data_IF_781354362251
#
_entry.id   IF_781354362251
#
_cell.length_a   1.000
_cell.length_b   1.000
_cell.length_c   1.000
_cell.angle_alpha   90.00
_cell.angle_beta   90.00
_cell.angle_gamma   90.00
#
_symmetry.space_group_name_H-M   'P 1'
#
loop_
_entity.id
_entity.type
_entity.pdbx_description
1 polymer ?
#
# COMPACT_ATOMS: atom_id res chain seq x y z
N UNK A 1 -13.21 -16.74 13.32
CA UNK A 1 -12.12 -15.34 12.70
C UNK A 1 -12.99 -14.12 12.22
N UNK A 2 -12.99 -13.37 12.70
CA UNK A 2 -13.70 -12.04 12.41
C UNK A 2 -13.32 -11.57 11.02
N UNK A 3 -13.66 -11.25 10.49
CA UNK A 3 -13.79 -10.57 9.24
C UNK A 3 -14.09 -8.86 8.99
N UNK A 4 -13.43 -7.73 8.85
CA UNK A 4 -13.65 -6.96 8.82
C UNK A 4 -13.80 -6.30 7.79
N UNK A 5 -15.01 -5.65 7.09
CA UNK A 5 -15.25 -5.37 5.49
C UNK A 5 -15.01 -3.71 5.96
N UNK A 6 -14.62 -3.14 4.45
CA UNK A 6 -14.42 -1.79 4.25
C UNK A 6 -13.81 -0.91 3.13
N UNK A 7 -13.47 0.02 3.05
CA UNK A 7 -12.36 0.27 1.66
C UNK A 7 -10.92 0.26 2.31
N UNK A 8 -10.21 -0.20 0.92
CA UNK A 8 -8.90 0.05 0.86
C UNK A 8 -8.17 0.90 0.17
N UNK A 9 -7.71 1.94 0.87
CA UNK A 9 -7.16 3.33 0.18
C UNK A 9 -4.96 3.19 -0.37
N UNK A 10 -4.88 3.19 -1.05
CA UNK A 10 -3.26 2.89 -1.19
C UNK A 10 -3.18 4.38 -1.25
N UNK A 11 -2.35 5.08 -0.81
CA UNK A 11 -1.77 6.64 -1.28
C UNK A 11 -0.22 6.94 -1.27
N UNK A 12 0.22 6.67 -2.71
CA UNK A 12 1.75 6.51 -3.19
C UNK A 12 2.16 8.30 -2.52
N UNK A 13 3.24 7.89 -1.87
CA UNK A 13 4.46 9.18 -1.68
C UNK A 13 5.75 9.29 -1.59
N UNK A 14 6.41 10.41 -1.47
CA UNK A 14 7.58 10.68 -1.77
C UNK A 14 7.99 11.24 -0.39
N UNK A 15 9.19 10.96 -0.28
CA UNK A 15 9.94 11.13 1.27
C UNK A 15 11.55 11.69 0.59
N UNK A 16 12.05 12.80 0.93
CA UNK A 16 13.29 13.71 0.73
C UNK A 16 14.09 12.58 1.43
N UNK A 17 15.59 12.33 1.01
CA UNK A 17 16.42 11.44 1.60
C UNK A 17 17.63 12.20 1.51
N UNK A 18 18.28 12.57 2.31
CA UNK A 18 19.51 13.43 2.03
C UNK A 18 19.33 14.65 1.01
N UNK A 19 20.54 14.98 0.83
CA UNK A 19 20.34 15.93 -0.12
C UNK A 19 20.46 16.29 -1.44
N UNK A 20 20.16 15.03 -2.03
CA UNK A 20 20.18 14.20 -3.83
C UNK A 20 18.83 13.06 -3.53
N UNK A 21 18.40 12.56 -2.44
CA UNK A 21 17.58 11.85 -2.85
C UNK A 21 16.08 11.42 -2.66
N UNK A 22 15.30 10.24 -3.01
CA UNK A 22 13.97 10.57 -2.69
C UNK A 22 13.78 8.80 -2.77
N UNK A 23 13.01 8.71 -1.38
CA UNK A 23 12.41 7.55 -1.13
C UNK A 23 11.03 7.32 -1.46
N UNK A 24 10.28 6.15 -2.16
CA UNK A 24 9.03 5.96 -2.59
C UNK A 24 8.73 4.89 -1.13
N UNK A 25 7.46 5.68 -0.62
CA UNK A 25 6.48 5.27 0.23
C UNK A 25 4.92 5.22 -0.18
N UNK A 26 4.28 4.40 0.57
CA UNK A 26 3.03 4.38 0.32
C UNK A 26 2.06 4.34 2.03
N UNK A 27 1.14 5.07 1.89
CA UNK A 27 0.01 4.84 2.84
C UNK A 27 -0.50 3.85 2.32
N UNK A 28 -1.30 3.50 4.01
CA UNK A 28 -2.22 2.39 3.51
C UNK A 28 -3.05 2.88 4.59
N UNK A 29 -4.58 3.11 3.99
CA UNK A 29 -5.59 3.93 4.52
C UNK A 29 -7.06 2.74 4.71
N UNK A 30 -7.23 1.93 5.75
CA UNK A 30 -8.37 1.22 5.41
C UNK A 30 -9.54 1.98 6.83
N UNK A 31 -10.22 2.03 5.81
CA UNK A 31 -12.24 2.53 6.50
C UNK A 31 -12.76 1.68 6.36
N UNK A 32 -13.39 1.38 7.84
CA UNK A 32 -14.40 0.41 7.97
C UNK A 32 -16.12 0.97 7.69
N UNK A 33 -16.86 0.03 7.55
CA UNK A 33 -18.27 0.62 7.62
C UNK A 33 -18.95 1.24 9.18
N UNK A 34 -18.63 1.28 10.20
CA UNK A 34 -18.53 2.42 10.93
C UNK A 34 -18.14 3.97 10.70
N UNK A 35 -16.87 4.23 9.64
CA UNK A 35 -16.30 5.11 9.48
C UNK A 35 -14.87 5.40 9.86
N UNK A 36 -14.47 4.19 10.98
CA UNK A 36 -13.79 4.58 11.87
C UNK A 36 -12.30 3.51 10.54
N UNK A 37 -11.12 4.70 11.11
CA UNK A 37 -10.24 4.64 10.27
C UNK A 37 -9.03 3.93 10.57
N UNK A 38 -8.21 3.07 10.36
CA UNK A 38 -6.52 2.58 10.50
C UNK A 38 -5.53 2.81 9.18
N UNK A 39 -4.68 3.60 9.76
CA UNK A 39 -3.62 3.96 8.66
C UNK A 39 -2.60 3.17 9.08
N UNK A 40 -1.59 2.85 8.22
CA UNK A 40 0.20 2.78 8.16
C UNK A 40 0.78 2.99 7.26
N UNK A 41 1.63 3.18 7.58
CA UNK A 41 2.96 4.00 6.52
C UNK A 41 4.03 3.33 6.11
N UNK A 42 4.77 2.84 5.13
CA UNK A 42 5.37 2.22 4.92
C UNK A 42 6.40 2.57 3.66
N UNK A 43 7.55 2.26 3.64
CA UNK A 43 8.71 2.45 2.60
C UNK A 43 8.20 1.13 1.79
N UNK A 44 8.13 1.47 0.14
CA UNK A 44 8.22 0.91 -1.05
C UNK A 44 9.79 -0.30 -0.58
N UNK A 45 9.65 -1.74 -0.94
CA UNK A 45 10.68 -2.59 -0.79
C UNK A 45 11.19 -2.94 -2.12
N UNK A 46 12.53 -3.09 -2.32
CA UNK A 46 14.04 -2.44 -1.71
C UNK A 46 13.50 -1.19 -1.80
N UNK A 47 14.12 -0.68 -0.29
CA UNK A 47 14.13 0.80 -0.23
C UNK A 47 15.00 1.57 -0.44
N UNK A 48 14.87 1.82 -2.06
CA UNK A 48 15.71 2.60 -3.10
C UNK A 48 15.63 4.20 -2.78
N UNK A 49 17.05 4.63 -2.95
CA UNK A 49 16.75 6.23 -3.45
C UNK A 49 16.61 6.53 -4.64
N UNK A 50 15.98 7.59 -5.41
CA UNK A 50 15.97 7.78 -6.07
C UNK A 50 16.45 9.03 -6.53
N UNK A 51 16.73 9.51 -7.63
CA UNK A 51 17.41 11.01 -8.51
C UNK A 51 16.52 11.75 -8.80
N UNK A 52 14.98 11.54 -8.75
CA UNK A 52 14.00 12.31 -8.66
C UNK A 52 12.76 11.85 -7.63
N UNK A 53 11.85 12.92 -7.63
CA UNK A 53 10.81 12.77 -6.74
C UNK A 53 9.55 11.78 -7.82
N UNK A 54 9.85 12.22 -9.34
CA UNK A 54 8.88 11.74 -10.34
C UNK A 54 9.36 9.89 -10.17
N UNK A 55 10.51 9.86 -10.36
CA UNK A 55 10.79 8.43 -9.90
C UNK A 55 10.23 7.61 -8.69
N UNK A 56 10.58 8.42 -7.70
CA UNK A 56 10.08 7.67 -6.32
C UNK A 56 8.61 7.75 -6.56
N UNK A 57 7.42 8.51 -7.16
CA UNK A 57 6.45 8.37 -6.92
C UNK A 57 5.87 7.52 -8.17
N UNK A 58 6.57 6.77 -9.15
CA UNK A 58 6.15 6.26 -10.25
C UNK A 58 6.65 4.81 -9.80
N UNK A 59 7.47 4.99 -8.56
CA UNK A 59 7.83 3.52 -8.12
C UNK A 59 6.66 3.17 -6.84
N UNK A 60 6.25 4.41 -5.99
CA UNK A 60 5.23 4.00 -5.29
C UNK A 60 4.32 3.73 -5.56
N UNK A 61 3.92 4.32 -7.18
CA UNK A 61 1.99 4.33 -7.62
C UNK A 61 2.03 2.50 -7.94
N UNK A 62 3.68 2.03 -8.73
CA UNK A 62 3.54 0.45 -9.47
C UNK A 62 3.53 -0.23 -7.97
N UNK A 63 3.92 -0.06 -7.04
CA UNK A 63 4.75 -0.67 -5.96
C UNK A 63 2.64 -1.31 -5.23
N UNK A 64 2.59 -0.31 -4.90
CA UNK A 64 0.34 0.38 -4.28
C UNK A 64 -0.15 -0.82 -5.14
N UNK A 65 -0.33 -0.42 -6.60
CA UNK A 65 -1.40 -1.20 -7.64
C UNK A 65 -0.64 -2.75 -7.96
N UNK A 66 0.60 -3.06 -7.43
CA UNK A 66 1.00 -4.08 -7.25
C UNK A 66 0.36 -5.15 -5.72
N UNK A 67 0.56 -4.01 -4.63
CA UNK A 67 -0.30 -4.51 -3.31
C UNK A 67 -1.53 -4.85 -3.51
N UNK A 68 -2.05 -3.81 -4.24
CA UNK A 68 -3.85 -4.18 -3.98
C UNK A 68 -4.23 -5.77 -4.73
N UNK A 69 -3.08 -5.71 -5.63
CA UNK A 69 -3.82 -7.14 -6.99
C UNK A 69 -3.19 -8.37 -5.89
N UNK A 70 -2.30 -8.23 -5.25
CA UNK A 70 -1.94 -9.49 -3.97
C UNK A 70 -3.08 -9.59 -3.15
N UNK A 71 -3.45 -8.59 -2.72
CA UNK A 71 -4.54 -8.26 -1.69
C UNK A 71 -5.77 -8.86 -2.13
N UNK A 72 -6.56 -8.81 -3.47
CA UNK A 72 -7.47 -8.85 -3.88
C UNK A 72 -7.51 -10.60 -4.49
N UNK A 73 -6.49 -10.46 -4.96
CA UNK A 73 -5.92 -12.56 -5.23
C UNK A 73 -6.24 -13.28 -3.04
N UNK A 74 -5.62 -12.74 -2.49
CA UNK A 74 -5.24 -13.35 -1.26
C UNK A 74 -6.86 -13.86 -0.60
N UNK A 75 -7.85 -12.65 -1.12
CA UNK A 75 -8.79 -12.46 -0.24
C UNK A 75 -9.79 -13.54 -1.24
N UNK A 76 -9.62 -13.72 -2.52
CA UNK A 76 -10.41 -14.69 -3.32
C UNK A 76 -9.71 -16.11 -2.69
N UNK A 77 -8.62 -16.23 -2.41
CA UNK A 77 -8.17 -17.24 -1.86
C UNK A 77 -8.39 -17.68 -0.38
N UNK A 78 -8.75 -16.75 0.01
CA UNK A 78 -9.39 -17.22 1.69
C UNK A 78 -10.84 -17.50 1.50
N UNK A 79 -11.77 -17.29 0.78
CA UNK A 79 -12.92 -17.11 0.42
C UNK A 79 -12.98 -18.76 0.08
N UNK A 80 -12.29 -19.26 -0.73
CA UNK A 80 -12.80 -20.43 -1.63
C UNK A 80 -12.02 -21.53 -0.32
N UNK A 81 -10.92 -21.30 0.26
CA UNK A 81 -10.90 -21.89 2.06
C UNK A 81 -12.01 -22.41 2.29
N UNK A 82 -12.64 -20.89 3.24
CA UNK A 82 -13.82 -20.83 3.80
C UNK A 82 -14.91 -21.91 3.45
N UNK A 83 -14.98 -21.98 1.87
CA UNK A 83 -16.39 -22.57 1.58
C UNK A 83 -15.99 -24.49 1.14
N UNK A 84 -15.31 -24.65 1.88
CA UNK A 84 -14.83 -26.26 2.26
C UNK A 84 -14.85 -26.37 3.36
#
# INVERSE_FOLDING_TARGET
MWKIEGDLEIVPRVVPVGSRGWQAWIDVVFRDAAGQSVSGSRPVRPCCTFGSPREALDAARLHGQRLLREWVQGAAAADGRAAR
#
